data_IF_954276534779
#
_entry.id   IF_954276534779
#
_cell.length_a   1.000
_cell.length_b   1.000
_cell.length_c   1.000
_cell.angle_alpha   90.00
_cell.angle_beta   90.00
_cell.angle_gamma   90.00
#
_symmetry.space_group_name_H-M   'P 1'
#
loop_
_entity.id
_entity.type
_entity.pdbx_description
1 polymer ?
#
# COMPACT_ATOMS: atom_id res chain seq x y z
N UNK A 1 45.73 19.16 10.80
CA UNK A 1 44.16 19.70 11.20
C UNK A 1 43.13 19.61 9.99
N UNK A 2 42.36 18.01 11.04
CA UNK A 2 41.18 17.93 10.18
C UNK A 2 40.25 18.80 10.75
N UNK A 3 39.46 18.81 9.41
CA UNK A 3 37.54 18.90 9.72
C UNK A 3 36.82 18.96 8.18
N UNK A 4 37.02 17.49 8.12
CA UNK A 4 36.03 16.92 7.14
C UNK A 4 34.64 17.22 7.58
N UNK A 5 33.85 17.73 7.74
CA UNK A 5 32.62 17.95 8.40
C UNK A 5 31.63 17.62 7.19
N UNK A 6 31.67 16.66 6.71
CA UNK A 6 30.24 15.55 6.03
C UNK A 6 29.65 14.91 7.46
N UNK A 7 28.52 15.70 7.41
CA UNK A 7 27.53 15.19 8.54
C UNK A 7 27.18 13.98 8.40
N UNK A 8 27.69 12.83 9.05
CA UNK A 8 27.31 11.51 9.59
C UNK A 8 25.92 11.65 9.49
N UNK A 9 24.74 11.32 8.93
CA UNK A 9 23.69 10.78 9.45
C UNK A 9 23.74 9.86 10.21
N UNK A 10 23.70 9.33 11.64
CA UNK A 10 23.59 8.56 12.08
C UNK A 10 22.16 8.06 11.99
N UNK A 11 22.56 6.60 11.45
CA UNK A 11 21.80 5.43 12.16
C UNK A 11 20.69 5.52 13.11
N UNK A 12 19.53 5.10 12.44
CA UNK A 12 18.54 4.32 13.45
C UNK A 12 17.03 3.67 12.06
N UNK A 13 18.00 2.56 11.38
CA UNK A 13 16.74 1.70 11.20
C UNK A 13 17.40 0.44 11.34
N UNK A 14 17.50 0.09 12.76
CA UNK A 14 17.67 -1.54 13.21
C UNK A 14 16.87 -2.53 11.86
N UNK A 15 18.23 -3.36 11.60
CA UNK A 15 17.46 -3.96 10.63
C UNK A 15 17.35 -5.46 11.37
N UNK A 16 16.11 -5.68 11.29
CA UNK A 16 15.65 -6.69 11.90
C UNK A 16 15.77 -8.51 10.93
N UNK A 17 16.94 -8.48 11.97
CA UNK A 17 17.02 -10.16 11.40
C UNK A 17 16.85 -10.67 12.83
N UNK A 18 15.66 -12.07 12.21
CA UNK A 18 15.77 -12.74 13.98
C UNK A 18 15.49 -13.82 12.80
N UNK A 19 15.58 -15.03 14.54
CA UNK A 19 15.75 -16.70 14.02
C UNK A 19 14.43 -17.11 15.52
N UNK A 20 13.75 -17.90 14.53
CA UNK A 20 12.55 -18.21 15.68
C UNK A 20 13.14 -19.90 15.36
N UNK A 21 12.75 -20.58 16.55
CA UNK A 21 12.91 -21.78 16.97
C UNK A 21 11.22 -22.44 16.99
N UNK A 22 10.95 -23.05 15.74
CA UNK A 22 9.58 -24.05 16.15
C UNK A 22 10.06 -25.51 16.15
N UNK A 23 8.79 -26.28 16.50
CA UNK A 23 9.26 -27.41 17.29
C UNK A 23 9.72 -28.54 15.76
N UNK A 24 9.63 -27.98 15.02
CA UNK A 24 9.74 -28.58 13.46
C UNK A 24 11.13 -28.06 12.81
N UNK A 25 12.03 -26.81 13.49
CA UNK A 25 12.98 -25.92 12.77
C UNK A 25 12.94 -24.81 13.07
N UNK A 26 14.00 -24.47 12.48
CA UNK A 26 14.15 -22.93 12.36
C UNK A 26 13.66 -22.05 11.03
N UNK A 27 13.02 -21.22 11.75
CA UNK A 27 12.43 -20.09 10.79
C UNK A 27 13.62 -19.00 10.95
N UNK A 28 14.48 -18.30 9.64
CA UNK A 28 15.25 -17.15 9.52
C UNK A 28 14.89 -16.47 8.55
N UNK A 29 14.59 -14.80 9.40
CA UNK A 29 14.67 -13.82 8.21
C UNK A 29 15.27 -13.12 8.57
N UNK A 30 16.44 -13.08 7.18
CA UNK A 30 17.37 -12.49 6.87
C UNK A 30 17.10 -10.95 5.80
N UNK A 31 17.24 -9.46 6.51
CA UNK A 31 17.12 -8.23 5.56
C UNK A 31 18.48 -8.15 4.97
N UNK A 32 18.37 -8.41 3.74
CA UNK A 32 19.59 -7.52 3.01
C UNK A 32 19.42 -5.86 2.89
N UNK A 33 20.80 -5.50 3.20
CA UNK A 33 20.24 -4.10 3.09
C UNK A 33 20.95 -3.74 1.89
N UNK A 34 22.04 -4.34 1.03
CA UNK A 34 22.40 -3.93 -0.23
C UNK A 34 22.42 -4.60 -1.32
N UNK A 35 22.20 -4.94 -2.24
CA UNK A 35 22.89 -5.58 -3.40
C UNK A 35 22.30 -5.90 -4.61
N UNK A 36 22.83 -4.76 -5.78
CA UNK A 36 22.11 -4.76 -6.88
C UNK A 36 22.60 -5.94 -8.05
N UNK A 37 23.56 -6.72 -7.38
CA UNK A 37 24.14 -8.05 -8.00
C UNK A 37 23.57 -9.12 -7.45
N UNK A 38 22.80 -10.35 -8.40
CA UNK A 38 22.60 -11.57 -7.88
C UNK A 38 23.70 -12.51 -7.00
N UNK A 39 24.92 -12.08 -7.61
CA UNK A 39 26.01 -12.78 -7.26
C UNK A 39 26.56 -11.94 -5.43
N UNK A 40 26.48 -10.68 -5.60
CA UNK A 40 26.96 -10.32 -4.00
C UNK A 40 25.77 -10.44 -3.20
N UNK A 41 24.76 -10.56 -3.28
CA UNK A 41 22.94 -10.71 -2.92
C UNK A 41 23.06 -12.15 -2.21
N UNK A 42 23.70 -12.84 -2.56
CA UNK A 42 24.04 -14.37 -2.87
C UNK A 42 25.23 -14.89 -1.45
N UNK A 43 26.26 -13.87 -1.87
CA UNK A 43 27.34 -13.67 -1.23
C UNK A 43 26.93 -13.45 0.65
N UNK A 44 26.29 -12.65 0.37
CA UNK A 44 25.68 -11.29 1.75
C UNK A 44 24.97 -12.42 2.62
N UNK A 45 24.29 -13.45 1.83
CA UNK A 45 23.55 -14.31 2.34
C UNK A 45 24.26 -15.57 2.82
N UNK A 46 25.34 -15.83 2.54
CA UNK A 46 26.28 -16.87 2.62
C UNK A 46 26.84 -16.51 3.83
N UNK A 47 27.69 -15.07 4.14
CA UNK A 47 28.31 -14.48 5.12
C UNK A 47 27.10 -14.42 5.89
N UNK A 48 25.94 -14.06 6.21
CA UNK A 48 24.48 -13.96 7.47
C UNK A 48 24.49 -15.49 7.75
N UNK A 49 24.70 -16.36 7.31
CA UNK A 49 24.34 -17.99 7.51
C UNK A 49 25.72 -18.11 8.22
N UNK A 50 27.09 -17.61 8.01
CA UNK A 50 28.51 -18.07 8.48
C UNK A 50 28.45 -17.55 9.87
N UNK A 51 28.29 -16.21 10.00
CA UNK A 51 27.93 -15.50 10.93
C UNK A 51 27.39 -16.32 12.16
N UNK A 52 26.32 -16.50 11.98
CA UNK A 52 25.39 -17.36 12.61
C UNK A 52 25.40 -18.68 13.31
N UNK A 53 26.57 -19.31 12.29
CA UNK A 53 26.83 -20.59 12.40
C UNK A 53 25.80 -21.69 12.02
N UNK A 54 24.98 -21.40 11.15
CA UNK A 54 24.26 -21.99 10.49
C UNK A 54 24.49 -22.76 9.06
N UNK A 55 24.22 -23.50 8.66
CA UNK A 55 24.13 -24.15 7.65
C UNK A 55 23.12 -23.96 6.70
N UNK A 56 24.03 -24.06 5.71
CA UNK A 56 22.86 -23.77 4.02
C UNK A 56 22.76 -24.78 3.67
N UNK A 57 23.23 -25.76 4.16
CA UNK A 57 22.76 -27.17 2.76
C UNK A 57 21.62 -27.83 3.80
N UNK A 58 21.04 -27.17 5.53
CA UNK A 58 20.11 -27.62 5.78
C UNK A 58 18.67 -27.12 5.67
N UNK A 59 19.06 -25.94 4.56
CA UNK A 59 17.92 -24.72 4.27
C UNK A 59 16.64 -26.12 3.54
N UNK A 60 15.46 -26.01 4.33
CA UNK A 60 14.21 -26.85 3.38
C UNK A 60 13.43 -25.65 2.10
N UNK A 61 13.71 -24.93 2.75
CA UNK A 61 12.67 -23.54 2.35
C UNK A 61 13.25 -22.41 1.69
N UNK A 62 13.20 -21.69 1.00
CA UNK A 62 13.46 -20.22 0.70
C UNK A 62 12.24 -19.26 0.07
N UNK A 63 12.26 -18.29 0.63
CA UNK A 63 11.57 -17.27 0.02
C UNK A 63 11.91 -15.80 0.00
N UNK A 64 11.89 -15.08 -0.94
CA UNK A 64 12.43 -13.43 -1.58
C UNK A 64 11.52 -13.07 -2.19
N UNK A 65 11.24 -11.64 -2.17
CA UNK A 65 10.81 -10.66 -3.23
C UNK A 65 10.45 -11.80 -4.75
N UNK A 66 9.84 -11.38 -5.65
CA UNK A 66 9.22 -10.91 -6.50
C UNK A 66 11.11 -11.22 -7.37
N UNK A 67 11.72 -10.03 -7.37
CA UNK A 67 12.60 -9.22 -8.51
C UNK A 67 13.25 -9.92 -8.69
N UNK A 68 13.48 -10.31 -10.28
CA UNK A 68 14.30 -11.41 -10.96
C UNK A 68 16.00 -11.38 -10.74
N UNK A 69 16.43 -10.17 -9.87
CA UNK A 69 17.58 -10.51 -9.12
C UNK A 69 17.44 -11.99 -8.31
N UNK A 70 16.55 -12.20 -7.44
CA UNK A 70 15.78 -13.08 -6.59
C UNK A 70 14.94 -14.47 -7.06
N UNK A 71 13.99 -14.25 -7.72
CA UNK A 71 13.49 -14.94 -8.46
C UNK A 71 13.80 -15.88 -9.54
N UNK A 72 14.68 -15.13 -10.21
CA UNK A 72 15.08 -15.69 -11.81
C UNK A 72 15.40 -17.05 -11.68
N UNK A 73 14.98 -18.17 -12.39
CA UNK A 73 15.01 -19.73 -12.33
C UNK A 73 16.60 -20.24 -12.74
N UNK A 74 17.50 -19.33 -13.72
CA UNK A 74 18.57 -19.91 -13.78
C UNK A 74 20.08 -18.63 -12.73
N UNK A 75 19.45 -17.28 -13.21
CA UNK A 75 20.42 -16.57 -12.22
C UNK A 75 19.78 -15.84 -11.27
N UNK A 76 19.14 -16.21 -10.77
CA UNK A 76 18.42 -15.25 -9.37
C UNK A 76 19.24 -15.79 -8.43
N UNK A 77 19.09 -15.17 -7.29
CA UNK A 77 19.66 -15.88 -5.49
C UNK A 77 19.07 -16.75 -5.32
N UNK A 78 18.03 -17.51 -5.78
CA UNK A 78 17.26 -18.49 -4.96
C UNK A 78 18.04 -20.16 -6.26
N UNK A 79 18.30 -20.25 -7.47
CA UNK A 79 18.85 -20.82 -7.77
C UNK A 79 19.61 -21.50 -7.68
N UNK A 80 20.85 -20.20 -7.29
CA UNK A 80 22.41 -19.92 -7.11
C UNK A 80 22.32 -20.52 -5.51
N UNK A 81 21.79 -20.24 -4.86
CA UNK A 81 21.35 -20.77 -3.50
C UNK A 81 21.36 -22.51 -3.76
N UNK A 82 20.36 -22.87 -4.02
CA UNK A 82 19.55 -24.51 -4.26
C UNK A 82 20.96 -25.25 -4.82
N UNK A 83 20.88 -24.60 -5.97
CA UNK A 83 22.14 -25.48 -6.95
C UNK A 83 23.41 -25.97 -6.02
N UNK A 84 24.00 -24.70 -5.13
CA UNK A 84 25.18 -24.65 -4.69
C UNK A 84 25.23 -25.16 -3.25
N UNK A 85 24.24 -25.29 -2.17
CA UNK A 85 23.63 -25.79 -1.12
C UNK A 85 22.90 -26.72 -0.98
N UNK A 86 21.20 -26.60 -1.52
CA UNK A 86 20.25 -27.22 -1.15
C UNK A 86 19.39 -27.63 -2.29
N UNK A 87 20.21 -28.60 -3.40
CA UNK A 87 19.13 -28.53 -4.34
C UNK A 87 17.42 -29.02 -4.24
N UNK A 88 17.03 -29.92 -2.80
CA UNK A 88 15.84 -30.19 -2.81
C UNK A 88 15.20 -28.59 -2.08
N UNK A 89 15.44 -28.00 -2.05
CA UNK A 89 14.61 -26.51 -1.22
C UNK A 89 13.74 -26.00 -1.85
N UNK A 90 12.59 -25.95 -1.60
CA UNK A 90 11.07 -25.65 -1.80
C UNK A 90 11.55 -23.94 -1.93
N UNK A 91 11.67 -23.35 -3.04
CA UNK A 91 11.07 -22.04 -3.18
C UNK A 91 10.25 -21.48 -3.78
N UNK A 92 9.47 -20.61 -3.00
CA UNK A 92 8.60 -19.89 -2.84
C UNK A 92 8.28 -18.05 -2.94
N UNK A 93 7.82 -17.22 -3.77
CA UNK A 93 7.89 -16.16 -3.65
C UNK A 93 7.01 -15.86 -2.61
N UNK A 94 7.34 -14.39 -2.42
CA UNK A 94 6.70 -14.18 -0.53
C UNK A 94 5.11 -13.38 -1.07
N UNK A 95 4.16 -14.33 -0.22
CA UNK A 95 2.81 -13.99 -0.21
C UNK A 95 2.42 -12.34 -0.53
N UNK A 96 2.89 -11.53 0.44
CA UNK A 96 2.83 -10.16 0.60
C UNK A 96 2.72 -9.92 -0.15
N UNK A 97 3.94 -9.83 -0.95
CA UNK A 97 4.90 -9.34 -2.51
C UNK A 97 3.62 -9.78 -3.54
N UNK A 98 2.69 -10.95 -3.69
CA UNK A 98 2.42 -11.17 -4.77
C UNK A 98 0.77 -10.67 -4.40
N UNK A 99 0.26 -10.72 -2.76
CA UNK A 99 -0.81 -10.07 -2.72
C UNK A 99 -0.98 -8.47 -3.31
N UNK A 100 0.33 -7.78 -3.24
CA UNK A 100 0.42 -6.81 -3.60
C UNK A 100 0.63 -6.12 -4.99
N UNK A 101 1.43 -6.95 -5.89
CA UNK A 101 1.15 -7.74 -7.60
C UNK A 101 -0.41 -7.71 -7.71
N UNK A 102 -0.87 -8.36 -7.23
CA UNK A 102 -2.70 -8.59 -7.67
C UNK A 102 -3.19 -7.53 -7.42
N UNK A 103 -3.17 -7.08 -6.13
CA UNK A 103 -3.65 -5.50 -6.63
C UNK A 103 -3.34 -4.39 -7.44
N UNK A 104 -2.04 -4.40 -7.29
CA UNK A 104 -1.63 -3.56 -8.39
C UNK A 104 -2.20 -3.57 -10.37
N UNK A 105 -2.18 -5.14 -10.49
CA UNK A 105 -2.65 -5.62 -11.50
C UNK A 105 -4.51 -5.27 -12.10
N UNK A 106 -4.95 -5.21 -10.28
CA UNK A 106 -6.36 -5.37 -10.71
C UNK A 106 -6.56 -3.17 -10.81
N UNK A 107 -5.50 -3.00 -10.54
CA UNK A 107 -5.74 -1.73 -10.80
C UNK A 107 -5.64 -1.14 -12.29
N UNK A 108 -5.58 -1.81 -12.53
CA UNK A 108 -4.89 -1.47 -14.07
C UNK A 108 -5.55 -1.66 -15.27
N UNK A 109 -6.98 -2.63 -15.07
CA UNK A 109 -8.39 -2.58 -15.58
C UNK A 109 -9.41 -1.65 -15.48
N UNK A 110 -9.30 -1.39 -14.39
CA UNK A 110 -10.35 -0.12 -13.88
C UNK A 110 -9.72 1.28 -14.01
N UNK A 111 -10.24 2.02 -15.23
CA UNK A 111 -9.91 3.32 -15.53
C UNK A 111 -9.94 4.66 -14.02
N UNK A 112 -11.15 4.39 -13.23
CA UNK A 112 -11.91 4.89 -12.43
C UNK A 112 -10.93 4.77 -10.92
N UNK A 113 -10.59 3.54 -10.84
CA UNK A 113 -9.46 3.40 -9.59
C UNK A 113 -8.51 4.01 -9.48
N UNK A 114 -7.59 3.49 -11.18
CA UNK A 114 -6.77 4.38 -11.14
C UNK A 114 -6.98 5.76 -11.48
N UNK A 115 -7.67 6.33 -11.67
CA UNK A 115 -7.89 7.88 -11.39
C UNK A 115 -7.78 8.13 -10.12
N UNK A 116 -8.57 8.06 -9.03
CA UNK A 116 -8.85 7.51 -7.60
C UNK A 116 -7.13 7.87 -7.05
N UNK A 117 -6.66 6.39 -7.57
CA UNK A 117 -5.11 6.89 -7.05
C UNK A 117 -4.23 7.61 -7.28
N UNK A 118 -4.12 8.24 -8.66
CA UNK A 118 -3.58 9.32 -9.36
C UNK A 118 -3.96 10.69 -8.10
N UNK A 119 -5.42 10.94 -7.71
CA UNK A 119 -5.81 11.89 -6.90
C UNK A 119 -4.98 11.91 -5.50
N UNK A 120 -4.76 10.49 -5.17
CA UNK A 120 -4.22 10.41 -3.86
C UNK A 120 -2.91 10.68 -4.06
N UNK A 121 -2.14 10.38 -4.45
CA UNK A 121 -0.60 10.49 -5.01
C UNK A 121 -0.43 12.58 -5.38
N UNK A 122 -1.68 13.22 -6.04
CA UNK A 122 -1.17 14.55 -6.52
C UNK A 122 -1.50 14.96 -5.06
N UNK A 123 -3.08 15.18 -4.44
CA UNK A 123 -3.11 15.26 -3.11
C UNK A 123 -1.34 15.05 -2.09
N UNK A 124 -1.21 14.06 -1.95
CA UNK A 124 0.24 14.23 -0.93
C UNK A 124 1.36 15.38 -1.87
N UNK A 125 1.44 14.86 -3.39
CA UNK A 125 2.49 16.15 -3.62
C UNK A 125 1.97 17.92 -3.01
N UNK A 126 0.76 17.88 -3.55
CA UNK A 126 0.78 19.36 -2.84
C UNK A 126 0.50 19.88 -1.75
N UNK A 127 0.18 18.82 -0.49
CA UNK A 127 0.18 19.15 0.85
C UNK A 127 1.71 18.98 1.18
N UNK A 128 2.05 17.89 1.27
CA UNK A 128 3.72 17.47 1.72
C UNK A 128 4.95 18.13 0.75
N UNK A 129 5.07 18.60 -0.19
CA UNK A 129 5.97 19.27 -1.12
C UNK A 129 6.16 20.64 -0.45
N UNK A 130 5.55 20.82 0.27
CA UNK A 130 5.17 22.68 0.71
C UNK A 130 4.44 22.73 1.80
N UNK A 131 5.55 23.74 2.72
CA UNK A 131 5.10 23.55 4.19
C UNK A 131 4.06 24.87 4.37
N UNK A 132 4.33 25.91 3.32
CA UNK A 132 3.02 26.67 3.64
C UNK A 132 1.51 26.13 2.94
N UNK A 133 1.50 24.99 2.51
CA UNK A 133 0.49 24.29 2.10
C UNK A 133 -0.41 23.27 3.04
N UNK A 134 0.98 22.49 3.63
CA UNK A 134 0.84 22.05 4.78
C UNK A 134 0.11 22.85 6.20
N UNK A 135 0.80 23.91 6.68
CA UNK A 135 0.05 25.15 7.41
C UNK A 135 -1.02 25.07 6.81
N UNK A 136 -1.46 25.71 5.79
CA UNK A 136 -2.79 26.01 5.51
C UNK A 136 -4.25 25.07 5.13
N UNK A 137 -3.89 23.75 5.24
CA UNK A 137 -4.17 22.39 5.49
C UNK A 137 -4.85 22.70 7.23
N UNK A 138 -3.20 22.24 7.70
CA UNK A 138 -4.28 22.35 9.42
C UNK A 138 -4.38 23.51 10.07
N UNK A 139 -4.18 24.89 9.17
CA UNK A 139 -5.52 25.67 9.72
C UNK A 139 -6.77 25.53 9.47
N UNK A 140 -7.48 25.09 8.90
CA UNK A 140 -8.39 24.97 8.16
C UNK A 140 -8.92 23.83 9.11
N UNK A 141 -8.15 22.70 9.00
CA UNK A 141 -8.39 21.60 10.20
C UNK A 141 -8.86 21.96 11.47
N UNK A 142 -7.92 23.19 12.01
CA UNK A 142 -8.23 23.67 13.54
C UNK A 142 -9.57 24.62 13.36
N UNK A 143 -9.77 25.54 12.40
CA UNK A 143 -10.94 26.22 12.46
C UNK A 143 -12.46 25.30 11.85
N UNK A 144 -12.27 23.99 11.40
CA UNK A 144 -13.10 23.30 11.03
C UNK A 144 -13.77 21.85 12.47
N UNK A 145 -12.56 22.39 13.42
CA UNK A 145 -12.39 21.31 15.00
C UNK A 145 -12.63 19.93 13.79
N UNK A 146 -11.66 19.76 12.33
CA UNK A 146 -11.51 18.50 12.22
C UNK A 146 -9.92 18.15 13.12
N UNK A 147 -10.13 16.60 12.48
CA UNK A 147 -8.73 16.34 13.23
C UNK A 147 -7.29 16.53 12.49
N UNK A 148 -6.02 17.25 12.63
CA UNK A 148 -4.87 17.22 13.01
C UNK A 148 -4.37 16.13 12.44
N UNK A 149 -4.27 15.87 10.54
CA UNK A 149 -4.21 14.96 10.28
C UNK A 149 -2.92 15.07 8.56
N UNK A 150 -1.59 14.85 8.32
CA UNK A 150 -0.86 14.87 7.11
C UNK A 150 -1.39 14.14 5.82
N UNK A 151 -1.79 14.33 5.20
CA UNK A 151 -2.08 13.40 4.17
C UNK A 151 -0.50 12.24 3.69
N UNK A 152 -0.84 11.59 3.91
CA UNK A 152 0.08 10.67 3.77
C UNK A 152 0.66 10.08 2.03
N UNK A 153 2.17 9.48 2.38
CA UNK A 153 2.56 9.64 0.91
C UNK A 153 1.51 8.11 0.40
N UNK A 154 0.77 7.95 -0.85
CA UNK A 154 0.20 6.59 -1.34
C UNK A 154 1.72 5.85 -2.12
N UNK A 155 2.14 4.97 -1.34
CA UNK A 155 3.26 4.33 -1.63
C UNK A 155 3.11 3.23 -2.09
N UNK A 156 3.29 3.41 -3.67
CA UNK A 156 3.40 2.51 -4.77
C UNK A 156 3.77 0.99 -4.31
N UNK A 157 4.90 0.97 -3.42
CA UNK A 157 5.94 -0.47 -2.86
C UNK A 157 4.97 -0.87 -1.69
N UNK A 158 3.84 0.12 -0.71
CA UNK A 158 3.67 -0.86 0.50
C UNK A 158 2.13 -0.46 0.37
N UNK A 159 1.30 -0.81 -0.18
CA UNK A 159 -0.25 -1.10 -0.25
C UNK A 159 -1.03 -0.84 1.23
N UNK A 160 -0.48 -1.02 2.77
CA UNK A 160 -0.66 -0.51 3.83
C UNK A 160 -0.52 1.26 4.07
N UNK A 161 0.25 1.29 2.98
CA UNK A 161 0.00 2.86 3.04
C UNK A 161 -1.24 3.57 1.82
N UNK A 162 -2.01 3.06 1.42
CA UNK A 162 -2.71 3.32 0.99
C UNK A 162 -4.21 3.46 1.85
N UNK A 163 -4.15 2.08 1.90
CA UNK A 163 -5.40 2.27 3.01
C UNK A 163 -5.37 3.41 4.34
N UNK A 164 -4.21 3.81 4.89
CA UNK A 164 -4.30 4.93 5.81
C UNK A 164 -4.50 6.34 5.16
N UNK A 165 -3.76 6.21 3.90
CA UNK A 165 -3.80 7.30 3.24
C UNK A 165 -5.74 7.79 2.63
N UNK A 166 -6.10 6.65 2.46
CA UNK A 166 -7.46 7.04 2.06
C UNK A 166 -8.44 7.31 3.21
N UNK A 167 -7.89 6.62 4.38
CA UNK A 167 -8.90 6.76 5.78
C UNK A 167 -8.43 8.15 6.09
N UNK A 168 -7.19 8.63 6.02
CA UNK A 168 -7.04 9.89 6.44
C UNK A 168 -7.73 10.92 5.17
N UNK A 169 -7.77 10.95 3.98
CA UNK A 169 -8.14 11.92 3.45
C UNK A 169 -9.85 11.80 3.48
N UNK A 170 -10.44 10.59 3.88
CA UNK A 170 -11.69 10.49 3.75
C UNK A 170 -12.28 11.34 5.63
N UNK A 171 -11.36 10.96 6.42
CA UNK A 171 -11.48 11.76 7.50
C UNK A 171 -11.46 13.35 7.45
N UNK A 172 -10.64 14.22 6.73
CA UNK A 172 -10.30 15.69 7.00
C UNK A 172 -11.03 16.01 5.13
N UNK A 173 -11.69 15.54 4.18
CA UNK A 173 -11.93 15.42 2.91
C UNK A 173 -12.37 17.11 3.51
N UNK A 174 -13.55 17.20 4.11
CA UNK A 174 -13.90 18.86 3.70
C UNK A 174 -12.95 19.94 4.50
N UNK A 175 -12.00 19.66 5.14
CA UNK A 175 -10.82 20.70 5.28
C UNK A 175 -9.85 20.50 3.85
N UNK A 176 -10.10 19.33 3.31
CA UNK A 176 -8.61 19.52 2.05
C UNK A 176 -9.49 20.01 0.99
N UNK A 177 -11.04 20.43 0.78
CA UNK A 177 -11.88 20.62 -0.60
C UNK A 177 -11.90 21.86 -0.07
N UNK A 178 -11.80 22.57 1.00
CA UNK A 178 -11.85 24.18 1.21
C UNK A 178 -10.45 24.15 1.15
N UNK A 179 -9.24 23.53 1.37
CA UNK A 179 -7.93 24.26 0.92
C UNK A 179 -7.71 23.99 -0.69
N UNK A 180 -8.35 23.24 -0.74
CA UNK A 180 -7.40 23.24 -2.53
C UNK A 180 -8.76 24.32 -3.15
N UNK A 181 -9.83 24.78 -3.00
CA UNK A 181 -10.81 25.78 -3.36
C UNK A 181 -9.87 27.18 -3.13
N UNK A 182 -9.18 27.52 -1.76
CA UNK A 182 -8.24 28.40 -1.74
C UNK A 182 -7.32 28.45 -2.63
N UNK A 183 -6.06 27.34 -2.70
CA UNK A 183 -5.03 26.97 -3.92
C UNK A 183 -5.79 27.31 -5.32
N UNK A 184 -6.88 26.87 -5.62
CA UNK A 184 -7.34 27.62 -7.22
C UNK A 184 -7.61 28.83 -7.02
N UNK A 185 -8.05 29.32 -6.43
CA UNK A 185 -8.45 30.79 -6.48
C UNK A 185 -7.05 31.70 -6.22
N UNK A 186 -6.04 31.03 -5.50
CA UNK A 186 -4.78 31.78 -5.64
C UNK A 186 -3.88 32.01 -7.05
N UNK A 187 -4.99 31.34 -8.02
CA UNK A 187 -3.77 31.06 -9.08
C UNK A 187 -2.21 30.96 -9.45
N UNK A 188 -1.60 30.24 -8.28
CA UNK A 188 -0.62 29.61 -8.39
C UNK A 188 0.02 28.44 -9.33
N UNK A 189 1.24 28.29 -8.99
CA UNK A 189 2.07 27.50 -10.61
C UNK A 189 0.86 25.79 -9.73
N UNK A 190 0.64 25.79 -9.04
CA UNK A 190 -0.58 24.58 -8.14
C UNK A 190 -1.81 24.79 -8.48
N UNK A 191 -2.79 25.82 -9.16
CA UNK A 191 -3.63 25.78 -9.23
C UNK A 191 -4.69 24.86 -10.08
N UNK A 192 -4.26 24.59 -10.94
CA UNK A 192 -4.66 23.90 -12.47
C UNK A 192 -4.56 22.36 -11.71
N UNK A 193 -3.52 21.69 -11.06
CA UNK A 193 -3.90 20.70 -10.31
C UNK A 193 -4.95 20.75 -9.13
N UNK A 194 -4.49 21.87 -8.52
CA UNK A 194 -5.37 21.82 -7.19
C UNK A 194 -6.81 21.65 -7.72
N UNK A 195 -7.74 22.29 -8.36
CA UNK A 195 -9.00 22.72 -9.38
C UNK A 195 -9.03 21.55 -9.66
N UNK A 196 -8.56 20.38 -10.38
CA UNK A 196 -8.67 18.94 -10.75
C UNK A 196 -9.19 18.05 -9.79
N UNK A 197 -8.38 18.22 -8.86
CA UNK A 197 -8.63 17.36 -7.96
C UNK A 197 -9.52 18.11 -6.82
N UNK A 198 -9.90 19.25 -6.96
CA UNK A 198 -10.58 19.55 -6.11
C UNK A 198 -12.32 19.41 -6.79
N UNK A 199 -12.53 19.48 -8.05
CA UNK A 199 -13.43 18.88 -9.28
C UNK A 199 -14.05 17.50 -8.92
N UNK A 200 -12.83 16.51 -9.10
CA UNK A 200 -13.01 15.04 -8.66
C UNK A 200 -13.27 14.55 -7.33
N UNK A 201 -12.88 15.24 -6.59
CA UNK A 201 -13.48 14.26 -4.88
C UNK A 201 -14.57 15.73 -4.57
N UNK A 202 -15.44 16.64 -5.29
CA UNK A 202 -16.58 17.07 -5.04
C UNK A 202 -17.45 15.89 -5.81
N UNK A 203 -17.09 15.08 -6.76
CA UNK A 203 -17.90 14.14 -7.37
C UNK A 203 -17.92 13.00 -6.44
N UNK A 204 -19.64 12.88 -6.41
CA UNK A 204 -19.98 11.66 -4.93
C UNK A 204 -19.78 10.57 -5.78
N UNK A 205 -19.33 9.84 -6.97
CA UNK A 205 -19.22 8.70 -7.36
C UNK A 205 -17.06 8.53 -7.09
N UNK A 206 -16.35 9.78 -6.46
CA UNK A 206 -15.13 9.43 -6.29
C UNK A 206 -15.05 9.65 -5.07
N UNK A 207 -16.04 9.66 -3.96
CA UNK A 207 -16.18 9.82 -2.94
C UNK A 207 -16.95 8.34 -2.42
N UNK A 208 -17.21 7.57 -3.04
CA UNK A 208 -17.75 6.19 -3.44
C UNK A 208 -17.28 5.17 -3.59
N UNK A 209 -16.03 5.48 -4.35
CA UNK A 209 -14.41 4.83 -4.85
C UNK A 209 -13.82 4.98 -3.72
N UNK A 210 -13.72 5.88 -3.25
CA UNK A 210 -12.55 5.83 -2.05
C UNK A 210 -13.23 5.24 -0.85
N UNK A 211 -14.49 4.88 -0.46
CA UNK A 211 -14.82 4.20 0.51
C UNK A 211 -14.45 2.80 0.30
N UNK A 212 -15.31 2.08 -0.79
CA UNK A 212 -15.09 1.15 -1.84
C UNK A 212 -13.51 0.55 -1.34
N UNK A 213 -12.78 1.32 -2.04
CA UNK A 213 -11.48 1.01 -2.07
C UNK A 213 -10.58 0.81 -0.62
N UNK A 214 -11.27 1.77 0.36
CA UNK A 214 -10.90 1.76 1.91
C UNK A 214 -11.15 0.28 2.89
N UNK A 215 -12.30 -0.22 2.15
CA UNK A 215 -12.34 -1.38 2.27
C UNK A 215 -11.79 -2.73 1.81
N UNK A 216 -11.50 -2.58 0.77
CA UNK A 216 -10.80 -3.45 -0.16
C UNK A 216 -9.56 -3.76 0.56
N UNK A 217 -9.01 -2.28 0.38
CA UNK A 217 -7.40 -2.44 1.77
C UNK A 217 -6.96 -2.38 2.77
N UNK A 218 -8.02 -2.82 3.57
CA UNK A 218 -8.39 -3.18 4.92
C UNK A 218 -8.55 -4.46 5.05
N UNK A 219 -9.27 -5.14 3.80
CA UNK A 219 -9.32 -6.93 3.91
C UNK A 219 -7.93 -7.17 2.95
N UNK A 220 -7.43 -6.54 2.40
CA UNK A 220 -5.84 -7.06 1.59
C UNK A 220 -4.73 -6.68 2.84
N UNK A 221 -5.25 -5.57 3.62
CA UNK A 221 -4.54 -5.28 4.52
C UNK A 221 -4.35 -6.22 5.78
N UNK A 222 -5.64 -6.61 5.87
CA UNK A 222 -5.43 -7.87 7.49
C UNK A 222 -4.54 -9.27 6.69
N UNK A 223 -5.05 -9.43 5.61
CA UNK A 223 -4.37 -10.61 4.95
C UNK A 223 -2.90 -10.66 5.02
N UNK A 224 -2.44 -9.17 4.20
CA UNK A 224 -1.04 -9.21 4.11
C UNK A 224 -0.38 -8.86 5.43
N UNK A 225 -1.23 -8.14 6.65
CA UNK A 225 -0.39 -8.62 8.00
C UNK A 225 -0.29 -9.81 8.62
N UNK A 226 -1.72 -10.79 8.29
CA UNK A 226 -1.39 -12.07 8.42
C UNK A 226 -0.34 -13.09 7.73
N UNK A 227 0.02 -12.44 6.62
CA UNK A 227 1.52 -13.26 5.78
C UNK A 227 2.59 -12.81 6.67
N UNK A 228 2.62 -11.80 7.68
CA UNK A 228 3.72 -11.09 8.25
C UNK A 228 4.43 -11.59 9.49
N UNK A 229 2.81 -12.09 10.05
CA UNK A 229 3.53 -12.95 11.63
C UNK A 229 4.12 -13.98 11.58
N UNK A 230 4.84 -14.09 12.81
CA UNK A 230 5.89 -15.34 12.88
C UNK A 230 5.23 -16.48 13.02
N UNK A 231 3.84 -17.02 13.24
CA UNK A 231 2.94 -18.17 13.21
C UNK A 231 2.36 -18.24 11.77
N UNK A 232 2.47 -17.64 10.92
CA UNK A 232 1.99 -17.74 9.67
C UNK A 232 2.23 -19.10 8.80
N UNK A 233 1.40 -19.89 9.22
CA UNK A 233 1.53 -21.50 8.41
C UNK A 233 0.92 -21.31 7.37
N UNK A 234 1.79 -22.10 6.16
CA UNK A 234 0.82 -22.53 4.64
C UNK A 234 -0.45 -22.75 4.57
N UNK A 235 -0.76 -23.89 5.38
CA UNK A 235 -2.51 -24.20 5.33
C UNK A 235 -3.06 -23.31 5.74
N UNK A 236 -3.18 -22.32 6.58
CA UNK A 236 -4.09 -21.13 7.24
C UNK A 236 -3.54 -19.74 6.61
N UNK A 237 -2.93 -19.92 5.42
CA UNK A 237 -2.70 -18.90 4.47
C UNK A 237 -3.32 -19.06 3.65
N UNK A 238 -3.83 -20.24 2.97
CA UNK A 238 -4.62 -20.85 1.92
C UNK A 238 -6.14 -20.86 2.51
N UNK A 239 -6.83 -21.04 3.60
CA UNK A 239 -7.83 -20.54 4.25
C UNK A 239 -7.90 -18.57 4.09
N UNK A 240 -7.13 -18.44 4.98
CA UNK A 240 -7.17 -16.56 4.72
C UNK A 240 -7.26 -16.27 3.75
N UNK A 241 -6.56 -16.35 2.49
CA UNK A 241 -6.57 -16.57 1.10
C UNK A 241 -8.30 -16.52 0.74
N UNK A 242 -8.25 -17.41 1.22
CA UNK A 242 -10.12 -18.12 0.49
C UNK A 242 -10.97 -17.05 0.92
N UNK A 243 -10.73 -16.61 2.14
CA UNK A 243 -11.69 -16.13 2.96
C UNK A 243 -11.96 -14.72 2.56
N UNK A 244 -10.82 -14.42 2.19
CA UNK A 244 -10.74 -12.81 1.96
C UNK A 244 -11.39 -12.45 0.21
N UNK A 245 -10.93 -13.40 -0.50
CA UNK A 245 -11.57 -13.70 -1.41
C UNK A 245 -12.82 -13.85 -1.76
N UNK A 246 -13.56 -14.39 -0.87
CA UNK A 246 -15.40 -14.28 -0.59
C UNK A 246 -15.62 -13.56 -0.44
N UNK A 247 -15.18 -12.74 0.80
CA UNK A 247 -15.72 -11.36 1.37
C UNK A 247 -15.56 -10.18 0.13
N UNK A 248 -14.60 -10.12 -0.65
CA UNK A 248 -14.44 -9.79 -1.68
C UNK A 248 -15.25 -9.56 -3.06
N UNK A 249 -15.54 -11.00 -3.22
CA UNK A 249 -16.72 -11.10 -4.17
C UNK A 249 -18.16 -11.07 -4.41
N UNK A 250 -18.12 -11.35 -2.64
CA UNK A 250 -19.58 -11.29 -2.78
C UNK A 250 -20.23 -9.49 -2.42
N UNK A 251 -18.65 -9.06 -2.15
CA UNK A 251 -19.51 -7.04 -1.91
C UNK A 251 -20.48 -7.07 -1.24
N UNK A 252 -20.15 -7.82 -0.15
CA UNK A 252 -21.08 -7.35 1.42
C UNK A 252 -20.65 -6.51 2.10
N UNK A 253 -19.66 -5.56 1.64
CA UNK A 253 -19.72 -3.84 2.36
C UNK A 253 -20.15 -3.07 1.58
N UNK A 254 -20.76 -3.31 0.26
CA UNK A 254 -21.31 -2.52 -0.79
C UNK A 254 -22.16 -1.74 -0.41
N UNK A 255 -23.31 -1.92 0.29
CA UNK A 255 -24.62 -1.19 0.60
C UNK A 255 -23.81 -0.30 1.85
N UNK A 256 -22.87 -0.55 2.62
CA UNK A 256 -22.19 -0.11 4.03
C UNK A 256 -21.23 1.05 3.53
N UNK A 257 -20.62 1.08 2.22
CA UNK A 257 -20.07 1.99 1.54
C UNK A 257 -20.60 3.10 0.89
N UNK A 258 -21.70 2.18 0.37
CA UNK A 258 -22.60 4.07 -0.18
C UNK A 258 -23.61 4.77 1.10
N UNK A 259 -23.85 3.82 2.18
CA UNK A 259 -24.74 4.63 3.25
C UNK A 259 -23.40 5.57 4.52
N UNK A 260 -21.69 5.23 3.88
CA UNK A 260 -21.17 6.39 4.60
C UNK A 260 -20.83 7.43 3.56
N UNK A 261 -20.83 7.18 2.01
CA UNK A 261 -20.30 8.28 1.09
C UNK A 261 -21.94 8.91 1.46
N UNK A 262 -22.84 8.68 1.30
CA UNK A 262 -24.15 9.46 1.99
C UNK A 262 -24.16 10.52 2.96
N UNK A 263 -23.72 10.23 3.96
CA UNK A 263 -23.09 10.59 5.29
C UNK A 263 -22.13 11.81 4.91
N UNK A 264 -21.01 11.42 4.37
CA UNK A 264 -19.90 12.66 4.23
C UNK A 264 -20.88 13.22 3.51
N UNK A 265 -21.34 13.15 1.98
CA UNK A 265 -22.39 14.03 1.24
C UNK A 265 -23.00 14.83 1.72
N UNK A 266 -24.16 14.49 2.88
CA UNK A 266 -24.92 15.23 3.40
C UNK A 266 -23.87 16.52 4.66
N UNK A 267 -22.93 15.59 5.13
CA UNK A 267 -21.85 16.76 5.78
C UNK A 267 -21.44 17.67 5.16
N UNK A 268 -20.54 17.63 4.05
CA UNK A 268 -20.07 18.61 3.36
C UNK A 268 -21.19 19.38 2.49
N UNK A 269 -22.56 19.13 2.38
CA UNK A 269 -23.81 20.45 2.20
C UNK A 269 -23.86 21.00 3.33
N UNK A 270 -23.62 20.60 4.52
CA UNK A 270 -24.34 21.54 5.82
C UNK A 270 -22.68 22.32 6.16
N UNK A 271 -21.75 22.02 5.67
CA UNK A 271 -20.76 22.71 5.28
C UNK A 271 -20.42 23.84 4.44
N UNK A 272 -21.19 23.81 3.76
CA UNK A 272 -21.90 24.94 2.59
C UNK A 272 -20.72 23.94 1.43
N UNK A 273 -20.42 22.70 1.27
CA UNK A 273 -19.25 22.34 0.20
C UNK A 273 -20.19 21.48 -0.68
N UNK A 274 -19.88 21.82 -2.08
CA UNK A 274 -20.72 21.55 -2.77
C UNK A 274 -20.45 20.08 -3.63
N UNK A 275 -20.71 19.26 -3.77
CA UNK A 275 -20.97 17.53 -3.90
C UNK A 275 -21.73 17.35 -5.72
N UNK A 276 -21.19 16.89 -6.41
CA UNK A 276 -22.06 16.72 -7.54
C UNK A 276 -22.19 16.01 -7.64
N UNK A 277 -23.68 15.15 -8.42
CA UNK A 277 -24.69 13.35 -8.29
C UNK A 277 -24.87 13.47 -9.79
N UNK A 278 -24.63 12.33 -9.99
CA UNK A 278 -25.15 11.83 -11.25
C UNK A 278 -25.90 10.59 -11.25
N UNK A 279 -26.57 10.10 -11.92
CA UNK A 279 -27.68 9.36 -11.90
C UNK A 279 -26.57 8.28 -12.08
N UNK A 280 -27.71 6.79 -11.19
CA UNK A 280 -26.67 5.83 -11.15
C UNK A 280 -25.56 5.19 -11.36
N UNK A 281 -25.15 6.29 -10.03
CA UNK A 281 -23.44 6.23 -9.40
C UNK A 281 -23.40 4.54 -8.57
N UNK A 282 -24.37 4.53 -7.92
CA UNK A 282 -24.17 2.91 -7.57
C UNK A 282 -24.15 1.47 -8.60
N UNK A 283 -25.05 1.78 -9.43
CA UNK A 283 -25.01 0.72 -10.76
C UNK A 283 -23.60 0.58 -11.35
N UNK A 284 -22.90 1.97 -11.60
CA UNK A 284 -21.15 2.43 -12.36
C UNK A 284 -20.72 1.83 -11.23
N UNK A 285 -20.46 2.06 -10.43
CA UNK A 285 -19.35 1.88 -9.21
C UNK A 285 -19.71 0.12 -8.86
N UNK A 286 -20.44 -0.41 -8.61
CA UNK A 286 -20.97 -1.47 -8.30
C UNK A 286 -20.19 -2.47 -9.71
N UNK A 287 -20.67 -2.71 -11.10
CA UNK A 287 -20.00 -2.59 -12.20
C UNK A 287 -18.34 -2.40 -12.28
N UNK A 288 -18.26 -1.31 -12.28
CA UNK A 288 -16.52 -1.06 -12.12
C UNK A 288 -16.06 -2.00 -10.88
N UNK A 289 -16.47 -2.20 -9.78
CA UNK A 289 -15.92 -3.12 -8.72
C UNK A 289 -15.99 -4.55 -8.51
N UNK A 290 -16.74 -4.95 -9.54
CA UNK A 290 -17.14 -6.25 -10.06
C UNK A 290 -15.74 -6.77 -11.26
N UNK A 291 -15.38 -5.59 -12.34
CA UNK A 291 -14.29 -5.89 -12.93
C UNK A 291 -12.73 -5.80 -12.02
N UNK A 292 -12.85 -4.74 -10.95
CA UNK A 292 -11.86 -4.87 -10.06
C UNK A 292 -11.76 -6.25 -9.08
N UNK A 293 -12.43 -6.72 -8.66
CA UNK A 293 -12.19 -7.51 -7.87
C UNK A 293 -12.17 -9.03 -8.53
N UNK A 294 -12.98 -8.98 -9.72
CA UNK A 294 -12.54 -10.21 -10.30
C UNK A 294 -11.04 -10.21 -10.99
N UNK A 295 -10.50 -9.36 -11.39
CA UNK A 295 -8.88 -9.00 -12.17
C UNK A 295 -8.44 -9.61 -10.43
N UNK A 296 -8.46 -8.61 -9.11
CA UNK A 296 -7.92 -9.29 -7.89
C UNK A 296 -7.70 -10.97 -7.69
N UNK A 297 -9.03 -11.34 -7.40
CA UNK A 297 -9.16 -12.57 -7.21
C UNK A 297 -9.11 -14.02 -8.23
N UNK A 298 -8.58 -13.22 -9.20
CA UNK A 298 -7.51 -14.14 -10.36
C UNK A 298 -5.77 -14.26 -9.89
N UNK A 299 -5.23 -13.35 -9.30
CA UNK A 299 -4.34 -13.04 -8.75
C UNK A 299 -4.09 -13.30 -7.48
N UNK A 300 -4.84 -13.47 -6.75
CA UNK A 300 -4.78 -14.16 -5.46
C UNK A 300 -4.69 -15.16 -5.56
#
# INVERSE_FOLDING_TARGET
>A
MDKDTRKKRKSAYEVFDWIIEKDNGLLCKICLEFGCKNQSNKEAIEHKFCKRGLDLSKVSALSFDGASNFSGVHKGVQALIRKKFCPDAIYFQCRSHLLHLAAQRAATVCKEVKRTISILGDLYKIFSQSPKRSQQLKNVQEMCNIPILKVIEPSSTRWLAYERCIERVIKILPSILITLEHIYKDSGDLSSMGGGILLSLRQKETILILNVLNHIFTLLGNLSRYFQTEDSDLSNSVLFTESTRRSLENLDSFQECVEKTDKIASTLKESEVHVDEKENIQKSVKSMLLQYVNKLCQNL
#
